data_IF_020420696830
#
_entry.id   IF_020420696830
#
_cell.length_a   1.000
_cell.length_b   1.000
_cell.length_c   1.000
_cell.angle_alpha   90.00
_cell.angle_beta   90.00
_cell.angle_gamma   90.00
#
_symmetry.space_group_name_H-M   'P 1'
#
loop_
_entity.id
_entity.type
_entity.pdbx_description
1 polymer ?
#
# COMPACT_ATOMS: atom_id res chain seq x y z
N UNK A 1 11.85 -6.63 14.07
CA UNK A 1 13.40 -6.41 12.73
C UNK A 1 12.72 -7.44 11.84
N UNK A 2 12.20 -6.74 11.00
CA UNK A 2 11.82 -7.55 9.43
C UNK A 2 13.34 -7.97 9.14
N UNK A 3 13.76 -9.36 8.38
CA UNK A 3 14.23 -9.44 7.53
C UNK A 3 14.18 -9.26 6.24
N UNK A 4 15.12 -8.67 5.57
CA UNK A 4 15.27 -7.99 4.06
C UNK A 4 15.03 -9.30 3.49
N UNK A 5 14.07 -9.25 2.71
CA UNK A 5 13.77 -10.37 1.76
C UNK A 5 15.29 -9.82 0.37
N UNK A 6 15.91 -10.48 0.63
CA UNK A 6 17.46 -10.43 -0.09
C UNK A 6 16.03 -11.28 -1.56
N UNK A 7 16.01 -10.72 -2.54
CA UNK A 7 15.61 -11.29 -4.08
C UNK A 7 17.50 -11.67 -4.12
N UNK A 8 17.33 -12.45 -3.97
CA UNK A 8 18.73 -12.97 -4.83
C UNK A 8 18.64 -13.10 -6.17
N UNK A 9 19.86 -11.52 -6.40
CA UNK A 9 19.78 -10.83 -7.96
C UNK A 9 20.72 -12.12 -8.42
N UNK A 10 20.07 -12.81 -9.26
CA UNK A 10 21.39 -13.64 -9.99
C UNK A 10 22.56 -12.53 -10.65
N UNK A 11 23.69 -12.81 -9.84
CA UNK A 11 24.61 -11.75 -10.11
C UNK A 11 25.63 -12.11 -11.63
N UNK A 12 24.90 -11.69 -12.71
CA UNK A 12 25.75 -11.90 -13.58
C UNK A 12 26.50 -10.17 -13.49
N UNK A 13 27.96 -10.57 -13.56
CA UNK A 13 28.33 -9.31 -13.53
C UNK A 13 27.96 -8.33 -14.21
N UNK A 14 27.52 -6.96 -13.50
CA UNK A 14 27.36 -5.93 -14.10
C UNK A 14 27.05 -5.30 -15.44
N UNK A 15 28.55 -5.46 -16.09
CA UNK A 15 29.54 -5.60 -17.14
C UNK A 15 28.96 -6.28 -18.52
N UNK A 16 28.73 -7.87 -18.17
CA UNK A 16 28.37 -8.56 -19.11
C UNK A 16 26.71 -8.65 -18.96
N UNK A 17 25.84 -8.30 -18.48
CA UNK A 17 24.58 -7.60 -18.73
C UNK A 17 24.36 -6.44 -19.48
N UNK A 18 25.06 -5.45 -19.29
CA UNK A 18 24.93 -4.24 -20.28
C UNK A 18 25.56 -4.72 -21.76
N UNK A 19 26.63 -5.78 -21.99
CA UNK A 19 27.32 -6.35 -23.06
C UNK A 19 26.08 -6.95 -23.74
N UNK A 20 25.40 -8.15 -23.23
CA UNK A 20 23.78 -8.45 -23.76
C UNK A 20 23.12 -7.91 -24.15
N UNK A 21 22.67 -6.39 -23.53
CA UNK A 21 21.54 -5.82 -23.69
C UNK A 21 22.19 -4.75 -25.00
N UNK A 22 23.49 -4.25 -25.34
CA UNK A 22 23.84 -3.86 -26.13
C UNK A 22 23.82 -4.42 -27.49
N UNK A 23 24.46 -5.29 -27.59
CA UNK A 23 23.76 -6.68 -28.55
C UNK A 23 22.50 -6.73 -28.89
N UNK A 24 21.80 -6.85 -28.27
CA UNK A 24 20.30 -7.08 -28.25
C UNK A 24 19.83 -5.77 -29.40
N UNK A 25 20.29 -4.28 -28.73
CA UNK A 25 20.22 -3.46 -28.92
C UNK A 25 20.66 -2.86 -30.75
N UNK A 26 21.68 -3.82 -30.89
CA UNK A 26 22.40 -3.46 -32.08
C UNK A 26 21.55 -4.38 -33.11
N UNK A 27 21.39 -5.73 -32.78
CA UNK A 27 20.39 -6.58 -33.50
C UNK A 27 19.45 -6.34 -33.74
N UNK A 28 18.45 -5.57 -33.07
CA UNK A 28 17.57 -5.19 -33.17
C UNK A 28 16.94 -3.67 -34.10
N UNK A 29 18.18 -2.45 -33.88
CA UNK A 29 18.18 -1.60 -34.84
C UNK A 29 18.51 -1.83 -36.53
N UNK A 30 19.85 -3.13 -36.76
CA UNK A 30 19.91 -3.54 -37.85
C UNK A 30 18.71 -3.98 -38.75
N UNK A 31 17.85 -4.60 -37.80
CA UNK A 31 16.53 -5.71 -38.21
C UNK A 31 15.95 -4.62 -38.38
N UNK A 32 15.43 -3.23 -37.50
CA UNK A 32 14.42 -2.49 -38.43
C UNK A 32 14.98 -1.81 -39.71
N UNK A 33 16.47 -1.01 -39.57
CA UNK A 33 16.70 -0.80 -41.21
C UNK A 33 16.50 -1.43 -41.79
N UNK A 34 16.89 -2.75 -41.97
CA UNK A 34 17.06 -3.57 -42.76
C UNK A 34 15.40 -3.70 -43.52
N UNK A 35 14.74 -3.93 -42.43
CA UNK A 35 12.68 -4.52 -42.95
C UNK A 35 12.07 -3.41 -42.56
N UNK A 36 12.13 -2.57 -42.25
CA UNK A 36 11.26 -1.53 -41.67
C UNK A 36 10.40 -1.80 -41.04
N UNK A 37 10.01 -3.08 -40.22
CA UNK A 37 9.06 -3.41 -39.34
C UNK A 37 9.22 -2.70 -38.21
N UNK A 38 8.22 -2.73 -37.18
CA UNK A 38 7.93 -1.84 -36.14
C UNK A 38 8.11 -3.08 -34.67
N UNK A 39 7.91 -4.43 -35.42
CA UNK A 39 8.11 -5.35 -34.29
C UNK A 39 10.14 -5.62 -33.70
N UNK A 40 10.68 -4.76 -34.49
CA UNK A 40 12.18 -4.51 -34.15
C UNK A 40 12.42 -3.27 -33.21
N UNK A 41 11.43 -2.25 -33.30
CA UNK A 41 11.50 -0.85 -32.27
C UNK A 41 11.08 -1.46 -31.00
N UNK A 42 10.32 -2.16 -31.21
CA UNK A 42 9.94 -2.70 -29.26
C UNK A 42 11.32 -3.31 -28.38
N UNK A 43 12.39 -4.14 -28.73
CA UNK A 43 13.40 -5.15 -28.05
C UNK A 43 14.53 -3.68 -28.02
N UNK A 44 14.62 -2.70 -29.24
CA UNK A 44 15.37 -1.58 -29.35
C UNK A 44 15.23 -0.87 -28.30
N UNK A 45 13.87 0.00 -28.12
CA UNK A 45 13.22 0.72 -26.79
C UNK A 45 13.46 0.39 -25.60
N UNK A 46 13.47 -1.00 -25.02
CA UNK A 46 13.40 -1.44 -24.15
C UNK A 46 14.85 -1.89 -23.51
N UNK A 47 15.73 -2.10 -24.56
CA UNK A 47 17.35 -2.19 -24.58
C UNK A 47 17.61 -1.19 -24.71
N UNK A 48 17.55 0.37 -24.65
CA UNK A 48 18.33 1.49 -24.65
C UNK A 48 17.72 2.18 -23.24
N UNK A 49 16.26 1.89 -22.91
CA UNK A 49 15.40 2.33 -21.78
C UNK A 49 16.28 2.00 -20.32
N UNK A 50 16.74 0.35 -20.40
CA UNK A 50 17.41 -0.05 -19.92
C UNK A 50 19.41 -0.07 -20.19
N UNK A 51 19.89 0.71 -21.12
CA UNK A 51 21.36 1.07 -20.75
C UNK A 51 21.28 2.46 -20.58
N UNK A 52 20.58 3.00 -20.69
CA UNK A 52 20.08 4.58 -20.01
C UNK A 52 19.79 4.91 -18.31
N UNK A 53 20.47 3.91 -18.01
CA UNK A 53 20.51 3.78 -16.80
C UNK A 53 19.99 4.87 -15.54
N UNK A 54 21.18 5.73 -16.28
CA UNK A 54 21.32 6.94 -15.38
C UNK A 54 20.31 8.42 -15.14
N UNK A 55 20.10 8.50 -16.66
CA UNK A 55 18.83 9.83 -16.83
C UNK A 55 17.28 9.39 -17.70
N UNK A 56 17.36 7.99 -18.02
CA UNK A 56 16.23 7.90 -19.13
C UNK A 56 14.99 6.86 -18.52
N UNK A 57 14.76 7.20 -16.80
CA UNK A 57 13.50 6.92 -16.31
C UNK A 57 12.78 7.75 -16.50
N UNK A 58 12.08 8.45 -17.37
CA UNK A 58 10.79 9.35 -17.67
C UNK A 58 9.53 8.66 -17.28
N UNK A 59 9.61 7.32 -16.96
CA UNK A 59 8.45 6.61 -16.63
C UNK A 59 7.98 6.32 -15.01
N UNK A 60 8.82 7.05 -14.29
CA UNK A 60 8.47 7.92 -13.35
C UNK A 60 7.70 8.72 -12.56
N UNK A 61 8.65 9.86 -13.57
CA UNK A 61 8.24 11.23 -13.20
C UNK A 61 6.94 10.94 -14.75
N UNK A 62 5.59 10.71 -14.57
CA UNK A 62 4.30 10.82 -15.04
C UNK A 62 3.86 11.85 -14.88
N UNK A 63 4.27 13.03 -15.32
CA UNK A 63 3.08 14.13 -15.03
C UNK A 63 1.83 14.27 -15.28
N UNK A 64 1.46 12.67 -15.46
CA UNK A 64 -0.12 12.66 -15.61
C UNK A 64 -0.84 12.81 -14.47
N UNK A 65 -0.13 13.00 -13.34
CA UNK A 65 -0.40 13.42 -12.13
C UNK A 65 -0.13 14.99 -11.71
N UNK A 66 -1.05 15.97 -11.78
CA UNK A 66 -0.42 17.13 -11.89
C UNK A 66 0.14 18.21 -10.40
N UNK A 67 -0.50 17.52 -9.38
CA UNK A 67 -0.14 17.66 -8.28
C UNK A 67 0.00 15.99 -7.77
N UNK A 68 1.46 15.52 -7.51
CA UNK A 68 2.02 14.57 -6.64
C UNK A 68 1.45 15.12 -5.28
N UNK A 69 0.40 14.15 -4.51
CA UNK A 69 -0.19 15.03 -3.21
C UNK A 69 1.63 14.34 -2.33
N UNK A 70 1.96 15.77 -1.82
CA UNK A 70 2.89 15.29 -0.36
C UNK A 70 2.48 14.31 0.13
N UNK A 71 0.92 13.95 0.96
CA UNK A 71 0.69 13.07 1.74
C UNK A 71 -0.22 11.90 1.22
N UNK A 72 0.08 10.67 1.73
CA UNK A 72 -0.52 9.72 1.23
C UNK A 72 -0.59 9.00 2.19
N UNK A 73 -1.76 8.01 2.71
CA UNK A 73 -2.46 7.40 3.35
C UNK A 73 -2.70 5.75 2.90
N UNK A 74 -2.62 5.15 3.89
CA UNK A 74 -2.85 3.72 3.81
C UNK A 74 -3.46 2.89 5.08
N UNK A 75 -4.56 1.92 4.96
CA UNK A 75 -5.15 1.49 5.85
C UNK A 75 -4.73 0.23 6.13
N UNK A 76 -4.62 -0.59 7.24
CA UNK A 76 -4.40 -1.68 7.47
C UNK A 76 -4.95 -2.17 8.75
N UNK A 77 -5.29 -3.63 8.92
CA UNK A 77 -5.83 -4.46 10.40
C UNK A 77 -4.90 -4.39 11.23
N UNK A 78 -4.71 -4.23 12.15
CA UNK A 78 -3.52 -4.71 13.36
C UNK A 78 -4.20 -5.99 14.73
N UNK A 79 -3.22 -6.18 15.23
CA UNK A 79 -4.20 -6.88 16.27
C UNK A 79 -3.88 -5.72 17.62
N UNK A 80 -5.05 -5.70 18.56
CA UNK A 80 -5.33 -4.60 19.33
C UNK A 80 -4.73 -5.47 20.55
N UNK A 81 -3.59 -4.98 21.30
CA UNK A 81 -3.09 -5.66 22.51
C UNK A 81 -2.87 -3.96 23.49
N UNK A 82 -3.11 -4.33 24.46
CA UNK A 82 -2.63 -3.17 25.81
C UNK A 82 -1.66 -2.37 25.69
N UNK A 83 -0.69 -2.96 24.87
CA UNK A 83 0.88 -2.16 24.77
C UNK A 83 0.59 -1.50 23.35
N UNK A 84 0.52 -0.86 23.24
CA UNK A 84 0.95 -0.09 21.57
C UNK A 84 1.65 -0.77 20.51
N UNK A 85 3.19 -0.78 21.38
CA UNK A 85 3.98 -1.24 20.94
C UNK A 85 4.31 -2.67 20.11
N UNK A 86 2.89 -3.40 20.70
CA UNK A 86 2.85 -4.93 19.89
C UNK A 86 1.63 -4.85 19.15
N UNK A 87 1.11 -3.48 18.94
CA UNK A 87 0.12 -4.05 17.62
C UNK A 87 0.50 -4.37 16.19
N UNK A 88 0.61 -5.68 15.94
CA UNK A 88 0.92 -6.28 15.09
C UNK A 88 -0.01 -6.44 13.45
N UNK A 89 0.81 -5.73 12.28
CA UNK A 89 -0.45 -5.78 11.22
C UNK A 89 -0.66 -7.01 10.60
N UNK A 90 -1.87 -7.50 10.73
CA UNK A 90 -2.47 -8.43 10.54
C UNK A 90 -2.54 -8.61 8.74
N UNK A 91 -1.99 -9.89 8.35
CA UNK A 91 -1.93 -9.88 6.64
C UNK A 91 -3.77 -10.28 6.66
N UNK A 92 -4.36 -9.32 6.35
CA UNK A 92 -6.11 -9.18 6.36
C UNK A 92 -6.40 -10.17 5.27
N UNK A 93 -5.80 -10.14 3.99
CA UNK A 93 -5.89 -10.77 2.69
C UNK A 93 -6.16 -12.55 3.36
N UNK A 94 -5.09 -12.43 4.01
CA UNK A 94 -5.41 -14.12 4.12
C UNK A 94 -6.72 -14.87 4.77
N UNK A 95 -7.24 -13.92 5.68
CA UNK A 95 -8.45 -14.32 6.18
C UNK A 95 -9.70 -13.73 5.27
N UNK A 96 -9.44 -12.77 4.78
CA UNK A 96 -10.82 -12.16 4.07
C UNK A 96 -11.07 -12.01 2.14
N UNK A 97 -9.43 -12.17 1.59
CA UNK A 97 -8.92 -11.37 0.58
C UNK A 97 -8.99 -10.33 0.28
N UNK A 98 -9.00 -9.41 0.75
CA UNK A 98 -9.44 -7.95 0.75
C UNK A 98 -7.91 -7.23 0.64
N UNK A 99 -7.59 -6.71 -0.44
CA UNK A 99 -6.01 -6.30 -0.27
C UNK A 99 -6.57 -4.61 0.20
N UNK A 100 -5.13 -4.04 0.42
CA UNK A 100 -5.32 -2.54 1.32
C UNK A 100 -5.78 -1.82 0.47
N UNK A 101 -5.68 -1.70 -0.96
CA UNK A 101 -6.64 -0.63 -1.50
C UNK A 101 -7.73 -0.68 -1.75
N UNK A 102 -8.30 -2.29 -1.64
CA UNK A 102 -9.51 -2.56 -1.30
C UNK A 102 -9.95 -2.14 0.24
N UNK A 103 -9.68 -2.37 1.46
CA UNK A 103 -9.82 -1.98 2.47
C UNK A 103 -9.95 -0.52 2.79
N UNK A 104 -8.92 0.28 2.17
CA UNK A 104 -9.18 1.68 1.80
C UNK A 104 -10.33 2.38 1.35
N UNK A 105 -10.41 1.60 0.32
CA UNK A 105 -11.65 2.22 -0.34
C UNK A 105 -13.56 1.37 0.08
N UNK A 106 -13.11 0.81 0.89
CA UNK A 106 -14.44 0.14 1.45
C UNK A 106 -14.60 1.12 2.99
N UNK A 107 -14.02 1.97 3.40
CA UNK A 107 -13.83 2.67 4.19
C UNK A 107 -14.13 3.77 3.88
N UNK A 108 -13.57 4.50 2.87
CA UNK A 108 -14.63 5.62 2.19
C UNK A 108 -15.32 5.50 1.67
N UNK A 109 -16.52 4.73 1.39
CA UNK A 109 -17.51 4.33 1.13
C UNK A 109 -18.27 4.26 2.30
N UNK A 110 -17.89 3.79 3.80
CA UNK A 110 -18.60 3.46 4.63
C UNK A 110 -18.77 5.16 5.08
N UNK A 111 -17.73 5.78 5.26
CA UNK A 111 -17.73 6.96 5.44
C UNK A 111 -18.37 7.93 4.59
N UNK A 112 -18.70 8.07 3.60
CA UNK A 112 -18.80 8.55 2.89
C UNK A 112 -20.97 8.20 2.77
N UNK A 113 -21.37 7.09 3.01
CA UNK A 113 -22.42 6.47 3.51
C UNK A 113 -23.13 7.18 4.77
N UNK A 114 -21.84 7.05 6.05
CA UNK A 114 -22.30 7.16 6.86
C UNK A 114 -22.37 8.91 7.34
N UNK A 115 -21.54 9.71 6.39
CA UNK A 115 -21.93 11.48 6.14
C UNK A 115 -23.34 11.62 5.76
N UNK A 116 -23.48 11.18 4.30
CA UNK A 116 -25.00 11.14 3.98
C UNK A 116 -26.07 10.50 5.07
N UNK A 117 -25.95 9.66 5.89
CA UNK A 117 -26.84 9.98 6.84
C UNK A 117 -27.17 10.71 7.92
N UNK A 118 -25.73 11.49 8.15
CA UNK A 118 -26.32 12.24 9.55
C UNK A 118 -26.27 14.08 8.83
N UNK A 119 -26.42 13.83 7.01
CA UNK A 119 -26.36 14.96 6.10
C UNK A 119 -25.04 15.89 6.54
N UNK A 120 -24.17 15.65 6.79
CA UNK A 120 -22.98 16.03 6.71
C UNK A 120 -21.90 15.70 5.79
N UNK A 121 -20.99 16.87 5.70
CA UNK A 121 -19.79 16.21 4.39
C UNK A 121 -18.69 15.69 5.44
N UNK A 122 -18.04 14.90 4.27
CA UNK A 122 -17.05 14.07 5.12
C UNK A 122 -15.71 14.57 6.35
N UNK A 123 -15.89 15.72 5.93
CA UNK A 123 -15.02 16.31 6.32
C UNK A 123 -15.46 17.02 7.69
N UNK A 124 -16.76 17.06 7.74
CA UNK A 124 -17.53 17.22 8.95
C UNK A 124 -17.82 16.06 10.47
N UNK A 125 -16.88 14.80 9.75
CA UNK A 125 -17.51 13.96 10.56
C UNK A 125 -16.21 14.04 12.23
N UNK A 126 -16.51 13.83 13.00
CA UNK A 126 -16.29 13.98 14.46
C UNK A 126 -15.35 12.62 14.47
N UNK A 127 -14.32 12.99 15.83
CA UNK A 127 -13.23 11.42 16.20
C UNK A 127 -14.15 10.24 15.72
N UNK A 128 -15.65 10.39 16.57
CA UNK A 128 -16.53 9.49 17.06
C UNK A 128 -16.79 8.47 15.87
N UNK A 129 -17.59 9.61 15.10
CA UNK A 129 -18.09 9.37 13.72
C UNK A 129 -17.44 8.42 13.18
N UNK A 130 -16.21 8.80 12.77
CA UNK A 130 -15.11 8.04 12.42
C UNK A 130 -14.59 6.48 13.01
N UNK A 131 -14.45 6.73 14.59
CA UNK A 131 -14.66 5.33 15.11
C UNK A 131 -15.64 4.57 14.92
N UNK A 132 -16.70 5.37 14.99
CA UNK A 132 -17.86 4.30 14.50
C UNK A 132 -18.09 3.61 13.19
N UNK A 133 -17.54 4.43 12.03
CA UNK A 133 -17.40 3.91 10.70
C UNK A 133 -16.38 2.95 10.59
N UNK A 134 -15.43 3.23 11.67
CA UNK A 134 -13.97 1.85 11.50
C UNK A 134 -14.43 0.38 12.33
N UNK A 135 -15.37 0.34 13.08
CA UNK A 135 -16.15 -0.23 14.15
C UNK A 135 -16.94 -1.12 12.88
N UNK A 136 -17.53 -0.62 12.61
CA UNK A 136 -18.84 -1.01 11.62
C UNK A 136 -17.98 -2.03 10.11
N UNK A 137 -17.03 -1.66 9.93
CA UNK A 137 -15.66 -2.01 9.13
C UNK A 137 -15.12 -2.71 9.42
N UNK A 138 -14.73 -3.33 10.59
CA UNK A 138 -14.01 -4.59 11.68
C UNK A 138 -15.11 -5.81 11.79
N UNK A 139 -16.31 -5.09 12.00
CA UNK A 139 -17.42 -5.94 11.70
C UNK A 139 -17.63 -6.67 10.77
N UNK A 140 -17.75 -5.54 9.40
CA UNK A 140 -17.64 -6.56 8.00
C UNK A 140 -16.61 -7.77 7.90
N UNK A 141 -14.96 -7.22 8.33
CA UNK A 141 -13.93 -8.14 8.06
C UNK A 141 -14.22 -9.40 8.62
N UNK A 142 -14.87 -9.75 9.86
CA UNK A 142 -14.96 -10.69 10.72
C UNK A 142 -16.24 -11.76 9.85
N UNK A 143 -17.27 -10.58 9.50
CA UNK A 143 -18.09 -11.82 8.47
C UNK A 143 -17.87 -12.08 7.44
N UNK A 144 -16.88 -11.49 6.83
CA UNK A 144 -15.70 -12.02 5.55
C UNK A 144 -15.61 -13.08 5.60
N UNK A 145 -14.57 -12.87 6.60
CA UNK A 145 -13.63 -14.15 7.32
C UNK A 145 -14.36 -15.33 7.70
N UNK A 146 -15.64 -14.95 8.50
CA UNK A 146 -16.54 -16.24 8.92
C UNK A 146 -17.31 -17.10 7.49
N UNK A 147 -17.43 -15.96 6.71
CA UNK A 147 -17.69 -16.60 5.15
C UNK A 147 -16.31 -17.87 4.43
N UNK A 148 -15.52 -17.07 4.88
CA UNK A 148 -14.47 -17.72 4.25
C UNK A 148 -13.75 -19.37 5.23
N UNK A 149 -14.77 -19.51 6.30
CA UNK A 149 -13.88 -20.31 7.26
C UNK A 149 -12.85 -20.12 7.95
N UNK A 150 -12.45 -18.99 8.31
CA UNK A 150 -11.21 -18.37 8.69
C UNK A 150 -12.13 -17.09 10.34
N UNK A 151 -11.12 -17.25 11.30
CA UNK A 151 -11.09 -16.56 12.42
C UNK A 151 -10.02 -15.76 12.32
N UNK A 152 -10.67 -14.63 12.54
CA UNK A 152 -9.95 -13.47 12.90
C UNK A 152 -9.33 -13.08 14.49
N UNK A 153 -7.85 -12.92 14.68
CA UNK A 153 -7.87 -12.15 16.08
C UNK A 153 -9.28 -11.71 17.17
N UNK A 154 -8.83 -11.94 18.26
CA UNK A 154 -10.30 -11.22 19.54
C UNK A 154 -10.11 -9.93 19.38
N UNK A 155 -9.28 -9.31 19.43
CA UNK A 155 -9.09 -7.79 19.71
C UNK A 155 -8.52 -7.29 17.87
N UNK A 156 -8.86 -6.60 17.49
CA UNK A 156 -8.60 -5.85 16.17
C UNK A 156 -8.51 -4.52 16.27
N UNK A 157 -7.64 -4.16 15.38
CA UNK A 157 -7.75 -2.19 15.59
C UNK A 157 -7.64 -2.07 13.50
N UNK A 158 -8.61 -0.97 13.35
CA UNK A 158 -8.15 -0.11 12.23
C UNK A 158 -6.99 0.91 12.44
N UNK A 159 -6.05 0.84 11.14
CA UNK A 159 -4.97 1.75 12.07
C UNK A 159 -4.82 2.63 10.14
N UNK A 160 -4.56 3.99 10.20
CA UNK A 160 -4.16 4.94 9.33
C UNK A 160 -3.17 5.30 9.35
N UNK A 161 -2.24 4.86 8.51
CA UNK A 161 -0.91 5.64 8.32
C UNK A 161 -0.72 6.50 7.36
N UNK A 162 -0.24 7.72 7.61
CA UNK A 162 -0.10 9.21 6.99
C UNK A 162 1.53 8.40 6.89
N UNK A 163 1.57 8.93 5.47
CA UNK A 163 3.59 9.31 4.93
C UNK A 163 3.16 10.74 4.21
N UNK A 164 4.40 11.11 4.95
CA UNK A 164 4.27 12.50 4.39
C UNK A 164 5.71 12.49 4.13
N UNK A 165 5.64 13.53 3.19
CA UNK A 165 7.59 13.72 2.86
C UNK A 165 7.66 14.86 3.46
N UNK A 166 9.04 15.35 4.00
CA UNK A 166 9.76 15.84 4.95
C UNK A 166 10.74 16.88 4.24
N UNK A 167 11.01 18.09 4.59
CA UNK A 167 11.45 19.06 3.91
C UNK A 167 13.15 18.47 3.99
N UNK A 168 13.87 17.78 4.07
CA UNK A 168 14.95 17.21 3.92
C UNK A 168 14.63 16.14 2.60
N UNK A 169 13.74 16.03 1.82
CA UNK A 169 14.17 15.04 1.12
C UNK A 169 13.32 13.25 1.69
N UNK A 170 13.50 13.05 3.37
CA UNK A 170 12.82 11.95 3.83
C UNK A 170 11.43 11.79 4.07
N UNK A 171 11.50 10.74 4.52
CA UNK A 171 9.86 9.95 4.58
C UNK A 171 9.56 9.98 6.31
N UNK A 172 8.27 10.74 6.73
CA UNK A 172 7.69 10.50 8.32
C UNK A 172 6.10 9.70 7.92
N UNK A 173 6.53 8.43 9.04
CA UNK A 173 4.97 7.71 8.70
C UNK A 173 4.40 8.17 10.19
N UNK A 174 2.99 8.58 10.24
CA UNK A 174 2.10 8.64 11.86
C UNK A 174 0.93 7.78 11.63
N UNK A 175 0.81 6.74 12.49
CA UNK A 175 0.03 6.18 12.72
C UNK A 175 -0.84 6.27 13.47
N UNK A 176 -2.34 6.06 13.22
CA UNK A 176 -3.53 6.63 14.09
C UNK A 176 -4.38 5.30 13.91
N UNK A 177 -5.01 5.10 15.62
CA UNK A 177 -5.80 4.07 15.09
C UNK A 177 -6.76 4.47 15.04
N UNK A 178 -7.75 4.85 13.74
CA UNK A 178 -9.60 4.95 13.73
C UNK A 178 -10.10 3.84 14.52
N UNK A 179 -10.50 3.02 15.05
CA UNK A 179 -11.29 2.04 15.76
C UNK A 179 -10.26 0.62 16.00
N UNK A 180 -11.25 0.36 17.37
CA UNK A 180 -10.24 -1.07 18.22
C UNK A 180 -11.91 -1.13 18.70
N UNK A 181 -11.98 -2.99 17.99
CA UNK A 181 -12.78 -4.23 18.43
C UNK A 181 -12.61 -5.38 19.08
N UNK A 182 -13.12 -5.24 19.95
CA UNK A 182 -13.06 -7.06 20.78
C UNK A 182 -14.04 -8.14 19.75
N UNK A 183 -13.73 -9.26 20.11
CA UNK A 183 -14.86 -10.31 19.68
C UNK A 183 -15.98 -9.77 20.15
N UNK A 184 -17.02 -10.32 19.64
CA UNK A 184 -18.10 -10.43 20.24
C UNK A 184 -18.43 -11.09 21.64
N UNK A 185 -18.72 -10.25 22.98
CA UNK A 185 -18.96 -10.99 24.10
C UNK A 185 -17.88 -10.54 25.03
N UNK A 186 -16.36 -9.72 24.31
CA UNK A 186 -15.10 -9.60 24.94
C UNK A 186 -15.23 -8.09 25.55
N UNK A 187 -14.96 -7.54 26.62
CA UNK A 187 -13.86 -6.40 26.99
C UNK A 187 -13.18 -6.13 26.00
N UNK A 188 -13.06 -4.81 25.34
CA UNK A 188 -11.63 -4.08 24.78
C UNK A 188 -10.79 -4.02 26.18
N UNK A 189 -9.38 -4.65 25.90
CA UNK A 189 -8.28 -3.89 26.71
C UNK A 189 -8.13 -2.20 26.79
N UNK A 190 -7.56 -1.96 27.97
CA UNK A 190 -7.94 -0.73 28.07
C UNK A 190 -6.69 0.19 27.05
N UNK A 191 -7.03 1.28 26.79
CA UNK A 191 -6.02 2.14 26.00
C UNK A 191 -5.10 2.41 26.61
N UNK A 192 -4.09 2.07 26.55
CA UNK A 192 -2.75 2.42 27.42
C UNK A 192 -1.90 4.12 26.62
N UNK A 193 -2.50 5.47 26.65
CA UNK A 193 -1.79 6.35 25.95
C UNK A 193 -0.51 6.36 25.71
N UNK A 194 0.29 5.49 26.05
CA UNK A 194 1.80 5.60 25.60
C UNK A 194 2.49 5.94 24.03
N UNK A 195 2.65 7.12 23.39
CA UNK A 195 2.79 7.31 22.79
C UNK A 195 3.78 6.14 21.68
N UNK A 196 3.40 5.99 20.86
CA UNK A 196 4.18 4.74 19.80
C UNK A 196 5.34 5.87 19.42
N UNK A 197 6.76 5.52 20.18
CA UNK A 197 8.10 5.76 19.38
C UNK A 197 8.81 4.77 18.44
#
# INVERSE_FOLDING_TARGET
MPHPICYERWTLPLYLMDGIIGVIAAISLIGWIATRYSIWCLPLIVSVAILAEDECYPLSYFPMYSDPDESENFLYVATFETDPARHQPLPIHNFTGLSAPKVKKMEDKYREDYAKKLKKKDKELTDEDIATVGSQLLDEFRAIAAGKQKTLPDHLALVEVWIEADDDGGWTETATILAAQSAPGQALPPISTTPVQ
#
